data_IF_405228316134
#
_entry.id   IF_405228316134
#
_cell.length_a   1.000
_cell.length_b   1.000
_cell.length_c   1.000
_cell.angle_alpha   90.00
_cell.angle_beta   90.00
_cell.angle_gamma   90.00
#
_symmetry.space_group_name_H-M   'P 1'
#
loop_
_entity.id
_entity.type
_entity.pdbx_description
1 polymer ?
#
# COMPACT_ATOMS: atom_id res chain seq x y z
N UNK A 1 9.12 -10.54 -32.70
CA UNK A 1 8.35 -10.35 -31.58
C UNK A 1 6.92 -10.61 -32.06
N UNK A 2 6.37 -11.19 -31.47
CA UNK A 2 4.80 -10.60 -31.71
C UNK A 2 4.40 -10.56 -30.15
N UNK A 3 3.12 -9.99 -30.28
CA UNK A 3 2.69 -8.67 -28.98
C UNK A 3 0.99 -9.33 -29.57
N UNK A 4 0.22 -10.25 -28.27
CA UNK A 4 -1.07 -10.48 -28.75
C UNK A 4 -1.75 -9.48 -27.48
N UNK A 5 -2.66 -8.65 -27.48
CA UNK A 5 -3.24 -7.91 -26.55
C UNK A 5 -4.70 -8.55 -26.61
N UNK A 6 -5.29 -9.29 -25.29
CA UNK A 6 -6.34 -10.27 -24.93
C UNK A 6 -6.87 -11.18 -26.04
N UNK A 7 -6.18 -12.16 -26.37
CA UNK A 7 -7.20 -12.97 -27.18
C UNK A 7 -7.95 -14.29 -26.48
N UNK A 8 -8.98 -13.36 -25.61
CA UNK A 8 -9.63 -13.84 -24.70
C UNK A 8 -11.13 -14.34 -25.34
N UNK A 9 -11.45 -14.17 -26.13
CA UNK A 9 -12.82 -14.30 -26.90
C UNK A 9 -13.18 -15.67 -27.62
N UNK A 10 -11.58 -16.45 -27.12
CA UNK A 10 -12.24 -18.19 -27.68
C UNK A 10 -12.79 -18.73 -26.69
N UNK A 11 -13.40 -19.78 -27.50
CA UNK A 11 -14.00 -21.05 -26.43
C UNK A 11 -13.01 -21.85 -25.90
N UNK A 12 -13.36 -22.85 -25.21
CA UNK A 12 -12.28 -23.66 -24.46
C UNK A 12 -11.86 -24.20 -25.59
N UNK A 13 -12.34 -25.13 -26.45
CA UNK A 13 -11.28 -25.61 -27.34
C UNK A 13 -10.31 -25.14 -28.13
N UNK A 14 -10.75 -23.45 -28.54
CA UNK A 14 -9.84 -22.74 -29.17
C UNK A 14 -8.88 -22.13 -28.37
N UNK A 15 -9.26 -22.20 -27.13
CA UNK A 15 -7.73 -21.79 -25.94
C UNK A 15 -6.74 -22.55 -26.08
N UNK A 16 -7.26 -24.15 -26.00
CA UNK A 16 -6.29 -25.21 -26.11
C UNK A 16 -5.87 -25.21 -27.80
N UNK A 17 -6.25 -24.81 -28.67
CA UNK A 17 -5.53 -24.59 -30.06
C UNK A 17 -4.16 -23.29 -29.58
N UNK A 18 -4.79 -22.39 -29.24
CA UNK A 18 -4.82 -21.13 -28.91
C UNK A 18 -2.69 -21.45 -28.53
N UNK A 19 -2.82 -22.22 -26.69
CA UNK A 19 -2.09 -22.52 -25.62
C UNK A 19 -0.67 -23.47 -26.73
N UNK A 20 -1.50 -23.99 -27.49
CA UNK A 20 -0.81 -25.20 -28.33
C UNK A 20 0.47 -24.35 -29.61
N UNK A 21 -0.41 -23.87 -30.53
CA UNK A 21 0.51 -22.84 -30.95
C UNK A 21 1.37 -21.88 -30.50
N UNK A 22 1.03 -21.15 -29.52
CA UNK A 22 2.14 -20.45 -28.84
C UNK A 22 3.80 -21.44 -28.06
N UNK A 23 3.20 -22.32 -27.75
CA UNK A 23 4.36 -23.41 -27.41
C UNK A 23 4.66 -23.68 -27.92
N UNK A 24 4.32 -23.95 -29.77
CA UNK A 24 5.10 -24.50 -30.60
C UNK A 24 6.29 -23.31 -31.63
N UNK A 25 5.34 -21.91 -31.63
CA UNK A 25 6.01 -20.59 -31.92
C UNK A 25 7.10 -20.43 -30.95
N UNK A 26 7.29 -20.45 -29.96
CA UNK A 26 8.45 -20.23 -29.10
C UNK A 26 8.93 -21.24 -28.96
N UNK A 27 9.20 -22.70 -28.95
CA UNK A 27 10.48 -23.37 -28.92
C UNK A 27 10.47 -23.51 -30.48
N UNK A 28 9.85 -23.56 -31.76
CA UNK A 28 10.82 -23.66 -32.99
C UNK A 28 11.12 -22.71 -33.55
N UNK A 29 10.79 -21.27 -33.41
CA UNK A 29 10.94 -20.19 -34.31
C UNK A 29 12.17 -18.80 -33.32
N UNK A 30 12.54 -19.57 -31.86
CA UNK A 30 13.38 -18.65 -30.89
C UNK A 30 12.37 -17.28 -30.51
N UNK A 31 11.49 -17.14 -31.15
CA UNK A 31 10.67 -15.89 -31.33
C UNK A 31 10.30 -15.51 -30.03
N UNK A 32 10.19 -14.12 -29.61
CA UNK A 32 9.97 -13.26 -28.44
C UNK A 32 8.16 -13.30 -28.50
N UNK A 33 7.23 -13.75 -27.48
CA UNK A 33 5.93 -13.20 -27.42
C UNK A 33 5.26 -12.41 -26.37
N UNK A 34 4.95 -11.85 -26.50
CA UNK A 34 3.88 -10.95 -25.70
C UNK A 34 2.64 -10.87 -25.46
N UNK A 35 2.23 -11.28 -24.62
CA UNK A 35 0.57 -11.71 -24.31
C UNK A 35 0.26 -10.55 -23.18
N UNK A 36 -0.56 -10.08 -23.58
CA UNK A 36 -1.24 -9.44 -22.36
C UNK A 36 -2.89 -9.64 -22.31
N UNK A 37 -3.01 -10.64 -21.01
CA UNK A 37 -4.40 -11.03 -20.92
C UNK A 37 -4.84 -10.83 -19.58
N UNK A 38 -6.19 -11.17 -19.27
CA UNK A 38 -6.80 -11.06 -17.78
C UNK A 38 -7.22 -12.72 -16.67
N UNK A 39 -7.25 -13.54 -18.34
CA UNK A 39 -7.13 -14.70 -17.96
C UNK A 39 -6.37 -15.84 -17.43
N UNK A 40 -6.39 -15.70 -15.75
CA UNK A 40 -5.50 -16.55 -15.33
C UNK A 40 -4.65 -18.38 -15.51
N UNK A 41 -6.03 -19.27 -16.39
CA UNK A 41 -5.60 -19.69 -16.23
C UNK A 41 -4.68 -20.23 -17.66
N UNK A 42 -4.84 -19.41 -18.46
CA UNK A 42 -4.31 -18.93 -19.89
C UNK A 42 -2.67 -18.11 -19.76
N UNK A 43 -2.63 -17.50 -18.80
CA UNK A 43 -1.26 -17.23 -17.97
C UNK A 43 -0.70 -17.92 -17.88
N UNK A 44 -0.84 -19.00 -17.13
CA UNK A 44 -0.40 -19.71 -16.08
C UNK A 44 -0.17 -21.03 -17.12
N UNK A 45 -0.52 -21.10 -17.79
CA UNK A 45 -0.64 -22.77 -19.27
C UNK A 45 0.36 -22.03 -20.06
N UNK A 46 0.82 -20.81 -20.59
CA UNK A 46 1.53 -20.25 -21.69
C UNK A 46 3.04 -19.22 -20.92
N UNK A 47 2.62 -18.57 -20.01
CA UNK A 47 3.66 -17.66 -19.76
C UNK A 47 4.76 -18.47 -18.32
N UNK A 48 5.90 -18.05 -18.64
CA UNK A 48 7.11 -18.23 -17.72
C UNK A 48 7.89 -16.74 -17.46
N UNK A 49 7.69 -16.15 -17.88
CA UNK A 49 7.81 -14.71 -17.32
C UNK A 49 6.97 -13.98 -17.14
N UNK A 50 6.41 -13.41 -15.73
CA UNK A 50 5.93 -11.95 -15.85
C UNK A 50 6.20 -10.50 -15.93
N UNK A 51 5.47 -9.89 -16.64
CA UNK A 51 5.69 -8.32 -16.43
C UNK A 51 4.63 -8.00 -15.31
N UNK A 52 4.89 -7.40 -14.82
CA UNK A 52 3.87 -6.78 -13.63
C UNK A 52 4.31 -5.49 -13.75
N UNK A 53 2.92 -4.50 -14.17
CA UNK A 53 2.87 -3.08 -14.58
C UNK A 53 2.18 -2.72 -13.11
N UNK A 54 2.58 -1.99 -12.34
CA UNK A 54 2.56 -1.25 -11.44
C UNK A 54 1.66 0.07 -11.65
N UNK A 55 0.20 -0.35 -11.41
CA UNK A 55 -0.56 1.10 -11.42
C UNK A 55 0.22 2.37 -10.93
N UNK A 56 0.29 2.73 -9.65
CA UNK A 56 0.75 3.51 -8.92
C UNK A 56 1.81 3.89 -9.32
N UNK A 57 2.73 3.22 -9.32
CA UNK A 57 4.05 3.59 -9.77
C UNK A 57 4.51 4.12 -11.11
N UNK A 58 3.87 3.60 -11.85
CA UNK A 58 3.77 3.21 -13.24
C UNK A 58 5.21 2.63 -13.79
N UNK A 59 5.91 1.29 -13.33
CA UNK A 59 7.02 0.39 -13.32
C UNK A 59 6.58 -0.78 -13.67
N UNK A 60 7.42 -1.13 -14.37
CA UNK A 60 7.19 -2.33 -15.11
C UNK A 60 8.25 -3.41 -13.97
N UNK A 61 7.60 -4.68 -13.56
CA UNK A 61 8.39 -5.77 -12.45
C UNK A 61 8.64 -7.08 -13.49
N UNK A 62 9.92 -7.61 -13.52
CA UNK A 62 10.00 -8.60 -14.41
C UNK A 62 9.60 -10.10 -13.28
N UNK A 63 9.13 -10.84 -13.22
CA UNK A 63 9.03 -12.33 -12.71
C UNK A 63 9.37 -13.25 -13.53
N UNK A 64 10.52 -14.09 -13.23
CA UNK A 64 10.88 -15.30 -13.76
C UNK A 64 10.07 -16.48 -13.22
N UNK A 65 8.46 -16.61 -13.58
CA UNK A 65 8.21 -17.65 -12.44
C UNK A 65 6.67 -17.88 -13.42
N UNK A 66 5.77 -18.89 -13.00
CA UNK A 66 4.57 -18.89 -13.60
C UNK A 66 3.91 -17.51 -12.53
N UNK A 67 2.07 -17.81 -13.43
CA UNK A 67 1.78 -17.08 -12.92
C UNK A 67 0.79 -17.43 -11.93
N UNK A 68 0.75 -18.49 -11.44
CA UNK A 68 0.35 -18.83 -9.85
C UNK A 68 1.14 -18.54 -8.93
N UNK A 69 2.48 -18.72 -9.13
CA UNK A 69 3.60 -18.17 -8.28
C UNK A 69 4.02 -17.05 -8.36
N UNK A 70 3.98 -16.02 -9.32
CA UNK A 70 3.47 -14.48 -9.37
C UNK A 70 2.61 -13.99 -8.15
N UNK A 71 1.58 -14.75 -8.39
CA UNK A 71 0.54 -14.01 -7.23
C UNK A 71 0.76 -13.97 -6.00
N UNK A 72 1.30 -15.60 -5.49
CA UNK A 72 1.89 -15.47 -4.09
C UNK A 72 2.96 -15.15 -3.47
N UNK A 73 3.97 -14.76 -4.91
CA UNK A 73 5.01 -14.19 -4.49
C UNK A 73 4.72 -12.46 -4.39
N UNK A 74 3.88 -11.89 -5.32
CA UNK A 74 3.32 -10.73 -5.21
C UNK A 74 2.63 -10.31 -4.08
N UNK A 75 1.56 -11.35 -3.64
CA UNK A 75 0.94 -11.18 -1.85
C UNK A 75 2.07 -11.28 -0.77
N UNK A 76 2.93 -11.92 -1.08
CA UNK A 76 3.53 -11.78 0.18
C UNK A 76 4.38 -10.54 0.28
N UNK A 77 4.88 -9.87 -1.05
CA UNK A 77 5.64 -8.95 -1.41
C UNK A 77 5.04 -7.98 -0.44
N UNK A 78 3.53 -7.49 -1.01
CA UNK A 78 2.84 -6.74 -0.36
C UNK A 78 1.89 -6.67 0.78
N UNK A 79 2.47 -7.92 1.72
CA UNK A 79 1.83 -8.31 2.98
C UNK A 79 3.42 -8.07 4.43
N UNK A 80 4.63 -8.31 3.37
CA UNK A 80 5.88 -8.11 4.03
C UNK A 80 6.20 -6.44 4.29
N UNK A 81 5.82 -5.85 2.90
CA UNK A 81 5.98 -4.36 3.31
C UNK A 81 4.79 -3.24 4.01
N UNK A 82 3.35 -4.53 3.78
CA UNK A 82 2.48 -3.57 5.40
C UNK A 82 3.25 -3.73 6.80
N UNK A 83 3.31 -5.17 6.80
CA UNK A 83 4.74 -5.76 8.33
C UNK A 83 5.37 -4.66 8.86
N UNK A 84 6.26 -4.20 7.59
CA UNK A 84 7.52 -3.60 7.79
C UNK A 84 6.99 -2.04 8.10
N UNK A 85 5.84 -1.66 7.15
CA UNK A 85 5.14 -0.60 7.78
C UNK A 85 4.49 0.07 9.27
N UNK A 86 4.10 -0.75 9.29
CA UNK A 86 2.78 -1.26 10.84
C UNK A 86 4.17 -1.15 11.91
N UNK A 87 5.24 -1.94 11.52
CA UNK A 87 6.46 -1.76 13.06
C UNK A 87 7.05 -0.62 12.79
N UNK A 88 7.54 -0.01 11.82
CA UNK A 88 7.91 1.01 11.50
C UNK A 88 6.83 2.32 12.47
N UNK A 89 5.74 2.37 11.97
CA UNK A 89 4.76 3.20 12.58
C UNK A 89 5.10 2.91 14.88
N UNK A 90 4.71 1.59 14.90
CA UNK A 90 4.93 1.47 16.42
C UNK A 90 6.48 1.52 16.80
N UNK A 91 7.63 1.73 16.08
CA UNK A 91 9.02 2.22 16.47
C UNK A 91 8.66 3.59 16.67
N UNK A 92 8.43 4.21 15.72
CA UNK A 92 8.18 6.05 15.92
C UNK A 92 7.32 6.09 16.91
N UNK A 93 6.58 5.69 17.40
CA UNK A 93 5.31 6.34 18.58
C UNK A 93 5.97 5.71 19.52
N UNK A 94 6.57 4.72 20.09
CA UNK A 94 7.52 4.35 21.15
C UNK A 94 8.22 5.57 21.26
N UNK A 95 9.36 5.84 20.53
CA UNK A 95 10.63 6.59 20.33
C UNK A 95 9.68 8.06 20.69
N UNK A 96 8.58 8.24 19.82
CA UNK A 96 8.02 10.02 20.55
C UNK A 96 7.58 10.22 21.92
N UNK A 97 6.98 8.51 22.31
CA UNK A 97 6.91 9.10 24.20
C UNK A 97 7.77 8.83 24.65
N UNK A 98 8.99 8.25 24.58
CA UNK A 98 10.19 8.15 25.19
C UNK A 98 10.78 9.61 25.20
N UNK A 99 10.82 9.76 24.18
CA UNK A 99 11.36 11.41 24.21
C UNK A 99 10.42 12.53 25.01
N UNK A 100 9.33 12.26 24.93
CA UNK A 100 8.28 13.24 25.38
C UNK A 100 8.56 13.16 27.05
N UNK A 101 9.07 11.95 27.44
CA UNK A 101 9.25 11.61 28.94
C UNK A 101 10.39 11.48 29.33
N UNK A 102 12.07 11.82 28.71
CA UNK A 102 12.77 12.49 28.89
C UNK A 102 12.63 14.08 29.20
N UNK A 103 12.12 14.28 27.92
CA UNK A 103 11.48 15.74 27.85
C UNK A 103 10.97 16.56 29.42
N UNK A 104 10.45 15.90 29.79
CA UNK A 104 9.55 15.96 31.45
C UNK A 104 10.65 15.62 32.35
N UNK A 105 11.33 14.68 32.22
CA UNK A 105 12.11 14.52 33.28
C UNK A 105 13.50 15.78 33.49
N UNK A 106 14.15 16.04 32.29
CA UNK A 106 14.79 16.70 31.84
C UNK A 106 14.36 18.37 32.77
N UNK A 107 13.07 18.77 32.05
CA UNK A 107 12.78 19.72 32.64
C UNK A 107 12.21 20.01 34.25
N UNK A 108 11.72 18.74 34.89
CA UNK A 108 11.83 18.47 36.27
C UNK A 108 13.13 18.25 37.01
N UNK A 109 14.45 17.85 36.67
CA UNK A 109 15.47 18.34 36.96
C UNK A 109 16.21 19.82 36.91
N UNK A 110 15.65 20.21 36.04
CA UNK A 110 16.11 22.10 35.94
C UNK A 110 14.93 22.50 36.64
N UNK A 111 13.88 22.40 37.27
CA UNK A 111 13.01 23.20 38.04
C UNK A 111 13.83 22.52 39.72
N UNK A 112 13.51 21.53 40.32
CA UNK A 112 14.15 21.04 41.13
C UNK A 112 15.89 21.40 41.20
N UNK A 113 16.50 21.68 39.95
CA UNK A 113 18.09 22.66 40.18
C UNK A 113 17.60 23.82 40.64
N UNK A 114 16.79 24.74 40.31
CA UNK A 114 16.94 26.25 40.57
C UNK A 114 16.43 26.25 41.71
N UNK A 115 15.69 25.75 42.24
CA UNK A 115 15.08 25.61 43.63
C UNK A 115 15.97 25.45 44.56
N UNK A 116 17.26 24.80 44.46
CA UNK A 116 18.42 23.63 45.50
C UNK A 116 19.65 24.88 45.25
N UNK A 117 19.61 25.76 43.92
CA UNK A 117 21.15 26.75 43.84
C UNK A 117 20.30 28.21 44.43
N UNK A 118 20.21 28.30 44.76
CA UNK A 118 19.28 29.57 45.68
C UNK A 118 20.21 29.61 46.90
N UNK A 119 20.76 28.86 46.70
CA UNK A 119 21.73 28.96 48.48
C UNK A 119 23.36 29.45 47.95
N UNK A 120 23.63 29.13 47.36
CA UNK A 120 25.78 29.23 47.34
C UNK A 120 26.29 29.75 45.83
N UNK A 121 26.98 30.37 46.43
CA UNK A 121 28.02 31.99 45.48
C UNK A 121 28.60 31.76 43.98
N UNK A 122 28.90 30.05 43.45
CA UNK A 122 29.83 29.48 42.75
C UNK A 122 29.15 29.29 41.55
N UNK A 123 28.21 30.38 40.92
CA UNK A 123 27.04 29.68 39.94
C UNK A 123 27.58 29.69 38.82
N UNK A 124 28.62 30.04 38.15
CA UNK A 124 28.45 30.31 36.83
C UNK A 124 29.34 29.21 35.83
N UNK A 125 30.32 28.40 36.40
CA UNK A 125 31.60 27.50 35.73
C UNK A 125 30.14 26.19 36.01
N UNK A 126 29.21 26.02 36.69
CA UNK A 126 28.45 24.61 36.92
C UNK A 126 27.17 24.78 35.85
N UNK A 127 26.68 26.38 35.54
CA UNK A 127 25.48 26.23 34.54
C UNK A 127 26.36 26.44 33.28
N UNK A 128 27.26 26.72 32.37
CA UNK A 128 27.84 26.63 31.73
C UNK A 128 28.08 24.84 31.20
N UNK A 129 28.76 24.13 31.84
CA UNK A 129 28.68 23.24 32.10
C UNK A 129 27.25 21.59 31.47
N UNK A 130 26.62 21.84 32.46
CA UNK A 130 24.81 21.47 32.12
C UNK A 130 23.89 22.50 31.01
N UNK A 131 24.59 23.46 30.65
CA UNK A 131 23.97 23.62 29.57
C UNK A 131 24.73 23.11 28.05
N UNK A 132 25.78 22.93 28.00
CA UNK A 132 25.95 22.24 27.05
C UNK A 132 25.88 20.43 27.15
N UNK A 133 25.68 20.23 28.46
CA UNK A 133 25.58 18.60 28.30
C UNK A 133 24.50 18.67 27.43
N UNK A 134 22.94 19.32 27.95
CA UNK A 134 21.72 19.91 27.45
C UNK A 134 21.61 19.67 25.91
N UNK A 135 22.35 21.00 25.53
CA UNK A 135 22.47 20.73 23.96
C UNK A 135 22.84 19.54 23.65
N UNK A 136 23.86 18.82 23.65
CA UNK A 136 24.29 17.67 23.43
C UNK A 136 23.53 16.78 23.04
N UNK A 137 22.39 16.37 24.69
CA UNK A 137 21.53 15.66 24.85
C UNK A 137 20.43 15.94 23.78
N UNK A 138 19.86 17.27 23.57
CA UNK A 138 18.79 17.29 23.12
C UNK A 138 19.41 17.04 21.43
N UNK A 139 20.65 18.00 20.89
CA UNK A 139 20.79 17.77 19.39
C UNK A 139 20.97 16.19 19.14
N UNK A 140 21.41 14.76 19.97
CA UNK A 140 21.35 13.25 19.66
C UNK A 140 19.86 13.09 19.94
N UNK A 141 19.27 13.03 20.75
CA UNK A 141 17.97 12.90 20.49
C UNK A 141 16.55 13.79 19.46
N UNK A 142 17.27 14.53 18.89
CA UNK A 142 16.61 15.27 17.80
C UNK A 142 17.23 14.62 16.28
N UNK A 143 18.20 14.18 16.25
CA UNK A 143 19.30 13.29 15.28
C UNK A 143 18.38 12.07 15.17
N UNK A 144 18.56 11.78 16.30
CA UNK A 144 17.85 10.07 16.41
C UNK A 144 16.13 10.18 16.07
N UNK A 145 15.77 11.06 16.22
CA UNK A 145 13.87 11.16 15.71
C UNK A 145 14.23 11.29 14.42
N UNK A 146 14.78 11.97 13.54
CA UNK A 146 14.69 12.23 12.39
C UNK A 146 15.51 11.43 11.52
N UNK A 147 16.42 10.67 11.96
CA UNK A 147 16.42 9.59 10.92
C UNK A 147 15.53 8.67 11.24
N UNK A 148 14.65 8.34 12.03
CA UNK A 148 13.75 7.40 12.45
C UNK A 148 12.14 8.00 11.41
N UNK A 149 12.08 8.86 11.67
CA UNK A 149 11.12 9.62 10.81
C UNK A 149 11.29 9.40 9.26
N UNK A 150 12.58 9.78 8.52
CA UNK A 150 12.75 9.18 7.43
C UNK A 150 12.80 8.02 7.21
N UNK A 151 13.29 6.90 8.05
CA UNK A 151 12.52 5.22 7.87
C UNK A 151 11.51 5.10 7.98
N UNK A 152 10.14 5.68 8.48
CA UNK A 152 9.00 5.68 8.47
C UNK A 152 9.03 6.04 6.83
N UNK A 153 8.82 7.21 6.52
CA UNK A 153 8.59 8.08 5.15
C UNK A 153 9.03 7.06 3.73
N UNK A 154 10.15 6.77 4.09
CA UNK A 154 10.95 5.53 3.05
C UNK A 154 9.81 4.28 2.86
N UNK A 155 9.84 4.18 4.21
CA UNK A 155 9.05 2.73 4.20
C UNK A 155 7.49 2.90 4.23
N UNK A 156 6.70 3.72 4.30
CA UNK A 156 5.38 4.44 3.97
C UNK A 156 5.41 4.43 2.16
N UNK A 157 6.25 5.44 1.60
CA UNK A 157 6.45 4.84 0.10
C UNK A 157 6.39 3.78 -0.30
N UNK A 158 7.62 2.74 0.38
CA UNK A 158 7.14 1.61 -0.24
C UNK A 158 5.76 0.84 -0.23
N UNK A 159 5.50 0.68 0.72
CA UNK A 159 4.33 0.44 0.86
C UNK A 159 3.04 0.76 0.14
N UNK A 160 3.01 1.83 -0.47
CA UNK A 160 2.60 2.78 -1.21
C UNK A 160 2.20 2.08 -2.67
N UNK A 161 3.77 1.71 -2.80
CA UNK A 161 4.32 1.69 -4.40
C UNK A 161 3.51 0.14 -4.72
N UNK A 162 3.57 -0.70 -3.43
CA UNK A 162 3.44 -1.86 -3.57
C UNK A 162 1.49 -2.09 -3.13
N UNK A 163 0.97 -1.10 -2.54
CA UNK A 163 -0.54 -1.47 -2.12
C UNK A 163 -1.36 -1.68 -4.18
N UNK A 164 -2.06 -2.78 -3.62
CA UNK A 164 -3.13 -3.04 -4.58
C UNK A 164 -4.16 -2.32 -4.29
N UNK A 165 -4.23 -1.09 -5.78
CA UNK A 165 -5.64 -0.61 -5.90
C UNK A 165 -6.89 -1.03 -5.68
N UNK A 166 -7.10 -1.68 -4.52
CA UNK A 166 -8.31 -2.23 -4.09
C UNK A 166 -9.32 -0.96 -4.25
N UNK A 167 -10.12 -0.98 -5.88
CA UNK A 167 -10.99 -0.02 -5.31
C UNK A 167 -12.02 -0.51 -3.94
N UNK A 168 -12.49 0.31 -3.08
CA UNK A 168 -13.01 -0.26 -2.41
C UNK A 168 -13.95 -0.92 -2.31
N UNK A 169 -14.91 -2.01 -1.78
CA UNK A 169 -16.07 -2.09 -2.62
C UNK A 169 -17.23 -0.74 -2.60
N UNK A 170 -18.26 -0.96 -3.13
CA UNK A 170 -18.91 0.29 -3.16
C UNK A 170 -19.99 -0.36 -2.31
N UNK A 171 -19.72 0.84 -0.96
CA UNK A 171 -20.75 -0.14 0.02
C UNK A 171 -22.13 0.93 -0.22
N UNK A 172 -23.06 0.64 -0.46
CA UNK A 172 -24.28 1.44 -0.69
C UNK A 172 -25.10 1.05 0.81
N UNK A 173 -25.00 2.19 1.68
CA UNK A 173 -25.85 2.59 2.90
C UNK A 173 -27.43 3.19 2.50
N UNK A 174 -27.69 2.09 2.32
CA UNK A 174 -29.84 2.76 2.66
C UNK A 174 -29.93 3.63 3.69
N UNK A 175 -30.37 4.65 3.52
CA UNK A 175 -30.80 5.74 4.15
C UNK A 175 -31.99 5.51 4.72
N UNK A 176 -32.45 5.86 6.07
CA UNK A 176 -33.39 5.47 7.06
C UNK A 176 -34.84 6.28 6.48
N UNK A 177 -35.74 5.88 6.55
CA UNK A 177 -36.58 5.99 5.21
C UNK A 177 -37.56 7.75 6.58
N UNK A 178 -37.93 8.64 5.90
CA UNK A 178 -38.69 9.39 6.85
C UNK A 178 -40.21 9.07 5.81
N UNK A 179 -40.91 8.42 6.07
CA UNK A 179 -42.22 7.74 5.87
C UNK A 179 -43.35 8.04 5.01
N UNK A 180 -42.73 8.92 3.63
CA UNK A 180 -43.34 8.91 2.68
C UNK A 180 -42.88 8.78 1.15
N UNK A 181 -42.70 7.87 0.68
CA UNK A 181 -41.77 7.52 -0.68
C UNK A 181 -42.70 8.26 -1.72
N UNK A 182 -42.12 9.28 -2.83
CA UNK A 182 -42.32 9.88 -3.70
C UNK A 182 -42.65 8.79 -5.01
N UNK A 183 -41.75 7.98 -4.65
CA UNK A 183 -41.45 6.79 -6.02
C UNK A 183 -40.91 5.71 -5.69
N UNK A 184 -41.71 4.62 -5.79
CA UNK A 184 -41.16 2.95 -5.57
C UNK A 184 -40.68 2.45 -6.72
N UNK A 185 -39.81 1.81 -7.27
CA UNK A 185 -39.30 1.18 -8.17
C UNK A 185 -38.62 -0.56 -7.69
N UNK A 186 -39.46 -1.43 -8.09
CA UNK A 186 -38.97 -3.03 -7.86
C UNK A 186 -38.51 -3.22 -9.63
N UNK A 187 -37.29 -4.48 -8.95
CA UNK A 187 -36.57 -5.11 -10.44
C UNK A 187 -35.54 -4.56 -11.22
N UNK A 188 -35.11 -3.27 -11.07
CA UNK A 188 -34.68 -2.08 -11.71
C UNK A 188 -33.37 -2.48 -12.03
N UNK A 189 -32.81 -2.47 -13.01
CA UNK A 189 -31.27 -2.36 -13.45
C UNK A 189 -30.89 -1.54 -13.73
N UNK A 190 -29.45 -0.95 -13.26
CA UNK A 190 -28.69 -0.16 -13.89
C UNK A 190 -27.71 0.02 -15.11
N UNK A 191 -27.30 0.80 -15.73
CA UNK A 191 -26.54 0.66 -16.67
C UNK A 191 -26.09 1.95 -17.22
N UNK A 192 -24.80 1.95 -18.12
CA UNK A 192 -24.17 3.05 -18.48
C UNK A 192 -24.88 3.32 -19.57
N UNK A 193 -24.88 4.96 -19.91
CA UNK A 193 -25.37 4.66 -21.67
C UNK A 193 -23.72 4.05 -22.73
N UNK A 194 -23.91 3.46 -23.53
CA UNK A 194 -22.95 3.13 -24.33
C UNK A 194 -22.38 1.88 -23.79
N UNK A 195 -22.78 1.25 -22.66
CA UNK A 195 -22.03 -0.22 -21.95
C UNK A 195 -22.95 -1.26 -22.22
N UNK A 196 -22.78 -2.36 -22.56
CA UNK A 196 -23.61 -3.30 -22.56
C UNK A 196 -23.61 -4.29 -21.20
N UNK A 197 -22.40 -3.78 -19.77
CA UNK A 197 -22.29 -4.38 -18.90
C UNK A 197 -23.40 -3.74 -17.89
N UNK A 198 -24.58 -4.05 -17.47
CA UNK A 198 -25.30 -3.99 -16.72
C UNK A 198 -24.43 -4.26 -15.14
N UNK A 199 -24.25 -2.46 -14.54
CA UNK A 199 -23.90 -2.09 -12.83
C UNK A 199 -24.44 -3.06 -11.71
N UNK A 200 -25.96 -3.16 -11.84
CA UNK A 200 -27.17 -3.11 -10.54
C UNK A 200 -28.11 -4.39 -12.14
N UNK A 201 -28.81 -5.70 -10.85
CA UNK A 201 -29.29 -6.36 -11.79
C UNK A 201 -30.46 -6.71 -10.87
N UNK A 202 -32.07 -6.23 -10.57
CA UNK A 202 -33.05 -6.75 -9.95
C UNK A 202 -32.64 -6.26 -8.71
N UNK A 203 -32.51 -4.84 -8.47
CA UNK A 203 -32.45 -4.01 -7.24
C UNK A 203 -33.54 -3.27 -7.00
N UNK A 204 -34.44 -3.45 -5.77
CA UNK A 204 -35.67 -2.56 -5.52
C UNK A 204 -35.06 -1.01 -4.93
N UNK A 205 -35.64 -0.05 -5.87
CA UNK A 205 -35.26 1.15 -5.34
C UNK A 205 -36.36 2.38 -5.03
N UNK A 206 -36.14 3.16 -4.27
CA UNK A 206 -37.35 4.19 -3.39
C UNK A 206 -36.67 5.31 -3.60
N UNK A 207 -37.33 6.40 -3.98
CA UNK A 207 -37.04 7.98 -3.97
C UNK A 207 -38.15 8.27 -3.24
N UNK A 208 -37.32 9.01 -2.02
CA UNK A 208 -38.69 9.60 -1.11
C UNK A 208 -38.12 11.17 -0.73
#
# INVERSE_FOLDING_TARGET
CLVIDEPSFLDTSSTEWFVSQIKELSMSSNAMVILISHKEPLLDDVCDRILYLNPTSKTLTAYHCSYSEFQVAHKDRVAHAKRAKEHAEKEDSQAKSSLDTLRKQLNKREHNLKATTSKNSDQRFIKGKNKEAKQKADHSAASKVKRMKKKVADMNEQEKLLRETKIPPLVLEGAELANRALMTMQDVSFQYEGSSDVLFEWVNAQIS
#
